data_IF_230535730100
#
_entry.id   IF_230535730100
#
_cell.length_a   1.000
_cell.length_b   1.000
_cell.length_c   1.000
_cell.angle_alpha   90.00
_cell.angle_beta   90.00
_cell.angle_gamma   90.00
#
_symmetry.space_group_name_H-M   'P 1'
#
loop_
_entity.id
_entity.type
_entity.pdbx_description
1 polymer ?
#
# COMPACT_ATOMS: atom_id res chain seq x y z
N UNK A 1 0.47 22.90 48.53
CA UNK A 1 -0.48 23.45 47.56
C UNK A 1 0.37 23.86 46.28
N UNK A 2 1.29 24.98 46.28
CA UNK A 2 2.60 25.10 45.63
C UNK A 2 3.34 23.90 45.41
N UNK A 3 3.60 23.34 45.75
CA UNK A 3 4.89 21.68 45.16
C UNK A 3 3.66 21.09 44.76
N UNK A 4 2.42 20.97 44.77
CA UNK A 4 1.23 20.45 43.92
C UNK A 4 1.27 21.07 42.21
N UNK A 5 1.31 22.16 42.56
CA UNK A 5 0.96 23.05 41.20
C UNK A 5 1.99 23.35 40.53
N UNK A 6 3.35 23.22 40.93
CA UNK A 6 4.70 22.59 40.41
C UNK A 6 5.21 21.49 39.58
N UNK A 7 4.53 20.30 40.34
CA UNK A 7 4.57 18.67 40.01
C UNK A 7 3.66 18.92 38.80
N UNK A 8 1.89 19.39 38.79
CA UNK A 8 0.96 19.21 37.87
C UNK A 8 1.92 19.72 36.70
N UNK A 9 2.21 21.12 36.69
CA UNK A 9 2.65 21.95 35.50
C UNK A 9 3.94 21.22 34.91
N UNK A 10 4.92 20.59 35.70
CA UNK A 10 5.92 19.93 34.87
C UNK A 10 5.25 18.82 34.24
N UNK A 11 3.87 18.14 34.76
CA UNK A 11 3.62 16.86 34.09
C UNK A 11 2.97 17.28 32.79
N UNK A 12 2.23 18.49 32.83
CA UNK A 12 1.61 18.93 31.81
C UNK A 12 2.35 19.23 31.03
N UNK A 13 3.89 20.20 30.93
CA UNK A 13 5.22 20.27 30.44
C UNK A 13 5.04 18.77 29.51
N UNK A 14 5.44 18.02 30.26
CA UNK A 14 5.84 16.87 29.90
C UNK A 14 4.78 16.22 28.27
N UNK A 15 3.35 16.36 29.02
CA UNK A 15 3.01 15.72 27.78
C UNK A 15 3.06 16.90 26.97
N UNK A 16 2.81 17.70 26.41
CA UNK A 16 3.02 18.79 25.85
C UNK A 16 4.39 18.40 24.99
N UNK A 17 5.30 18.40 25.26
CA UNK A 17 6.31 18.55 24.87
C UNK A 17 6.62 16.68 24.28
N UNK A 18 6.08 15.85 24.99
CA UNK A 18 5.71 14.39 23.96
C UNK A 18 5.26 14.63 23.17
N UNK A 19 3.96 15.17 22.99
CA UNK A 19 2.52 15.48 21.46
C UNK A 19 3.38 16.13 20.32
N UNK A 20 4.13 16.89 21.22
CA UNK A 20 5.26 17.60 20.33
C UNK A 20 6.44 16.79 19.49
N UNK A 21 6.75 16.16 20.28
CA UNK A 21 8.09 15.25 19.58
C UNK A 21 7.08 14.15 18.57
N UNK A 22 6.45 13.59 19.20
CA UNK A 22 5.23 12.60 18.08
C UNK A 22 4.52 13.11 17.12
N UNK A 23 4.48 14.20 17.04
CA UNK A 23 3.60 15.11 15.38
C UNK A 23 4.74 15.66 14.92
N UNK A 24 5.90 15.68 15.18
CA UNK A 24 7.31 15.92 14.47
C UNK A 24 8.01 15.23 13.72
N UNK A 25 8.37 13.91 14.40
CA UNK A 25 8.54 13.01 13.89
C UNK A 25 8.70 11.80 13.05
N UNK A 26 8.95 11.52 12.45
CA UNK A 26 8.05 11.01 11.00
C UNK A 26 9.26 9.10 11.36
N UNK A 27 8.53 8.11 11.41
CA UNK A 27 9.45 6.84 11.97
C UNK A 27 9.75 6.54 10.42
N UNK A 28 8.83 6.46 9.55
CA UNK A 28 8.99 6.35 8.62
C UNK A 28 7.99 6.89 6.97
N UNK A 29 8.71 7.40 5.96
CA UNK A 29 8.24 7.95 5.10
C UNK A 29 7.95 6.96 3.76
N UNK A 30 6.69 7.00 2.73
CA UNK A 30 6.61 6.02 1.95
C UNK A 30 5.67 6.75 0.99
N UNK A 31 5.07 6.12 -0.16
CA UNK A 31 4.76 6.49 -1.18
C UNK A 31 3.10 5.15 -1.58
N UNK A 32 1.85 5.69 -1.81
CA UNK A 32 1.31 4.63 -1.96
C UNK A 32 0.24 4.86 -3.07
N UNK A 33 -0.18 4.18 -4.18
CA UNK A 33 -1.16 4.73 -5.25
C UNK A 33 -2.10 3.92 -5.12
N UNK A 34 -3.64 4.56 -6.06
CA UNK A 34 -4.78 3.63 -5.49
C UNK A 34 -5.70 4.95 -6.10
N UNK A 35 -6.68 4.41 -5.47
CA UNK A 35 -8.19 5.35 -6.04
C UNK A 35 -8.73 5.63 -4.61
N UNK A 36 -8.77 7.03 -3.99
CA UNK A 36 -9.44 7.57 -3.23
C UNK A 36 -11.25 7.15 -2.93
N UNK A 37 -11.16 6.05 -2.39
CA UNK A 37 -12.87 5.77 -1.84
C UNK A 37 -13.72 6.63 -0.74
N UNK A 38 -12.97 6.79 0.07
CA UNK A 38 -13.98 7.66 1.25
C UNK A 38 -12.74 8.68 1.46
N UNK A 39 -13.26 9.91 1.93
CA UNK A 39 -12.92 10.44 2.15
C UNK A 39 -13.86 11.68 3.21
N UNK A 40 -13.61 11.96 4.31
CA UNK A 40 -14.48 12.60 5.56
C UNK A 40 -13.63 13.68 6.43
N UNK A 41 -14.62 14.43 6.69
CA UNK A 41 -14.14 15.73 7.50
C UNK A 41 -14.72 15.15 9.10
N UNK A 42 -13.93 14.52 9.83
CA UNK A 42 -14.70 13.73 11.07
C UNK A 42 -14.21 14.56 12.79
N UNK A 43 -14.15 14.68 13.47
CA UNK A 43 -13.63 14.43 14.91
C UNK A 43 -14.42 16.13 15.28
N UNK A 44 -14.86 15.73 16.44
CA UNK A 44 -15.92 16.40 18.00
C UNK A 44 -14.77 17.61 18.40
N UNK A 45 -13.72 17.73 18.78
CA UNK A 45 -13.14 18.86 19.33
C UNK A 45 -12.37 19.10 18.25
N UNK A 46 -11.29 18.32 17.68
CA UNK A 46 -10.32 18.63 16.69
C UNK A 46 -10.46 17.68 14.87
N UNK A 47 -11.25 18.85 14.45
CA UNK A 47 -11.64 17.68 12.87
C UNK A 47 -10.14 17.66 12.03
N UNK A 48 -10.32 16.88 11.23
CA UNK A 48 -9.55 15.99 10.40
C UNK A 48 -9.88 15.35 9.37
N UNK A 49 -8.89 15.38 8.38
CA UNK A 49 -9.38 14.48 7.00
C UNK A 49 -8.90 13.29 7.40
N UNK A 50 -10.49 12.18 7.18
CA UNK A 50 -9.97 11.01 7.62
C UNK A 50 -10.20 10.12 5.83
N UNK A 51 -9.20 9.53 5.35
CA UNK A 51 -9.22 9.17 4.09
C UNK A 51 -9.23 7.19 3.98
N UNK A 52 -9.28 7.13 3.17
CA UNK A 52 -9.31 5.22 2.60
C UNK A 52 -8.68 5.89 1.25
N UNK A 53 -7.68 4.83 0.76
CA UNK A 53 -7.12 4.58 -0.94
C UNK A 53 -7.67 3.32 -0.86
N UNK A 54 -8.40 3.07 -2.04
CA UNK A 54 -8.15 1.38 -2.22
C UNK A 54 -7.10 1.15 -3.56
N UNK A 55 -6.38 0.47 -3.22
CA UNK A 55 -4.69 0.10 -3.66
C UNK A 55 -5.24 -1.51 -4.30
N UNK A 56 -5.11 -1.28 -5.93
CA UNK A 56 -5.63 -2.59 -6.73
C UNK A 56 -4.00 -2.73 -7.16
N UNK A 57 -4.25 -4.20 -6.38
CA UNK A 57 -2.96 -5.01 -6.43
C UNK A 57 -2.76 -6.09 -7.58
N UNK A 58 -3.78 -6.74 -7.85
CA UNK A 58 -4.08 -7.64 -8.73
C UNK A 58 -5.70 -7.10 -9.39
N UNK A 59 -5.92 -7.30 -10.57
CA UNK A 59 -7.28 -7.35 -11.23
C UNK A 59 -7.90 -8.55 -11.01
N UNK A 60 -9.17 -8.30 -10.40
CA UNK A 60 -10.14 -9.47 -9.58
C UNK A 60 -9.84 -9.85 -8.33
N UNK A 61 -8.59 -9.12 -7.43
CA UNK A 61 -8.91 -9.20 -6.02
C UNK A 61 -9.41 -8.07 -5.37
N UNK A 62 -9.86 -8.30 -4.15
CA UNK A 62 -10.63 -7.18 -3.25
C UNK A 62 -8.97 -6.86 -3.30
N UNK A 63 -9.53 -5.05 -3.20
CA UNK A 63 -8.46 -4.04 -3.32
C UNK A 63 -8.19 -3.65 -1.86
N UNK A 64 -6.63 -3.87 -1.27
CA UNK A 64 -6.90 -3.34 -0.27
C UNK A 64 -6.43 -1.75 -0.05
N UNK A 65 -7.34 -1.60 1.44
CA UNK A 65 -8.16 -0.37 1.84
C UNK A 65 -6.76 -0.06 2.74
N UNK A 66 -6.09 1.21 2.43
CA UNK A 66 -5.48 1.98 3.19
C UNK A 66 -5.81 3.28 3.77
N UNK A 67 -6.18 3.18 5.11
CA UNK A 67 -6.51 4.21 6.02
C UNK A 67 -5.92 5.14 6.09
N UNK A 68 -5.54 6.37 6.08
CA UNK A 68 -5.02 7.94 6.18
C UNK A 68 -5.47 8.92 6.58
N UNK A 69 -4.55 9.81 7.29
CA UNK A 69 -5.44 10.83 7.84
C UNK A 69 -3.98 12.41 7.57
N UNK A 70 -5.13 13.23 7.27
CA UNK A 70 -4.76 14.62 6.71
C UNK A 70 -5.43 15.73 7.15
N UNK A 71 -3.56 16.25 7.95
CA UNK A 71 -3.85 17.70 8.88
C UNK A 71 -3.74 19.07 7.88
N UNK A 72 -3.79 19.16 7.03
CA UNK A 72 -3.55 20.15 6.02
C UNK A 72 -4.78 20.04 5.24
N UNK A 73 -5.71 21.40 5.52
CA UNK A 73 -6.70 21.75 4.71
C UNK A 73 -6.34 21.73 3.25
N UNK A 74 -5.26 22.30 2.52
CA UNK A 74 -4.58 22.36 1.32
C UNK A 74 -4.45 21.13 1.29
N UNK A 75 -3.92 20.15 1.48
CA UNK A 75 -3.60 19.28 1.09
C UNK A 75 -4.98 18.08 0.90
N UNK A 76 -5.63 18.55 1.48
CA UNK A 76 -7.11 17.60 1.21
C UNK A 76 -8.14 18.24 0.31
N UNK A 77 -7.68 19.66 0.47
CA UNK A 77 -8.67 20.35 -1.16
C UNK A 77 -7.49 19.35 -2.48
N UNK A 78 -6.15 19.69 -1.88
CA UNK A 78 -5.73 18.54 -3.18
C UNK A 78 -6.43 16.98 -3.85
N UNK A 79 -6.00 16.63 -2.98
CA UNK A 79 -7.12 14.95 -2.58
C UNK A 79 -8.54 15.09 -3.02
N UNK A 80 -8.88 16.25 -2.72
CA UNK A 80 -10.23 16.53 -3.22
C UNK A 80 -10.79 16.59 -5.06
N UNK A 81 -9.89 17.62 -5.30
CA UNK A 81 -9.47 17.81 -6.68
C UNK A 81 -9.58 16.74 -7.65
N UNK A 82 -8.62 15.78 -7.24
CA UNK A 82 -8.24 14.36 -7.92
C UNK A 82 -9.13 13.44 -7.21
N UNK A 83 -9.70 13.29 -6.36
CA UNK A 83 -10.85 12.75 -6.61
C UNK A 83 -11.35 11.78 -7.61
N UNK A 84 -11.76 10.71 -7.67
CA UNK A 84 -11.72 10.18 -9.30
C UNK A 84 -10.78 9.48 -9.98
N UNK A 85 -9.42 10.03 -9.74
CA UNK A 85 -8.43 9.93 -10.62
C UNK A 85 -7.79 8.76 -9.73
N UNK A 86 -6.47 8.16 -10.47
CA UNK A 86 -5.68 7.48 -9.50
C UNK A 86 -4.19 8.26 -9.29
N UNK A 87 -4.36 8.31 -7.91
CA UNK A 87 -3.54 9.20 -7.31
C UNK A 87 -2.36 8.56 -6.45
N UNK A 88 -0.86 9.54 -6.78
CA UNK A 88 -0.17 9.00 -5.01
C UNK A 88 -0.33 9.70 -4.40
N UNK A 89 -0.51 9.25 -3.08
CA UNK A 89 -0.41 9.76 -1.88
C UNK A 89 1.02 9.47 -1.31
N UNK A 90 2.06 10.72 -1.03
CA UNK A 90 2.93 10.53 0.06
C UNK A 90 2.79 10.71 0.98
N UNK A 91 2.51 10.10 2.29
CA UNK A 91 3.04 9.99 3.47
C UNK A 91 3.71 9.76 4.60
N UNK A 92 3.71 10.07 5.76
CA UNK A 92 4.75 9.82 7.15
C UNK A 92 4.18 9.25 8.26
N UNK A 93 4.68 8.09 8.57
CA UNK A 93 4.29 7.47 9.66
C UNK A 93 4.60 8.09 10.96
N UNK A 94 3.97 8.41 12.04
CA UNK A 94 3.77 8.79 13.19
C UNK A 94 3.53 7.72 14.59
N UNK A 95 4.48 7.41 15.39
CA UNK A 95 4.37 6.43 16.09
C UNK A 95 4.04 7.27 17.07
N UNK A 96 2.81 6.05 17.96
CA UNK A 96 2.88 6.79 19.23
C UNK A 96 2.33 8.08 19.64
N UNK A 97 1.61 8.55 18.96
CA UNK A 97 -0.04 9.53 18.53
C UNK A 97 -0.43 9.49 19.80
N UNK A 98 -0.52 10.37 21.08
CA UNK A 98 -1.27 9.98 22.09
C UNK A 98 -2.57 10.05 22.52
N UNK A 99 -2.97 10.71 21.47
CA UNK A 99 -4.83 10.95 21.28
C UNK A 99 -5.36 11.35 19.45
N UNK A 100 -6.59 10.65 19.38
CA UNK A 100 -7.44 10.86 18.37
C UNK A 100 -7.82 12.07 17.86
N UNK A 101 -7.31 13.13 18.60
CA UNK A 101 -7.38 14.70 18.08
C UNK A 101 -6.39 14.94 16.97
N UNK A 102 -5.66 13.33 16.91
CA UNK A 102 -4.71 14.50 16.31
C UNK A 102 -4.73 13.73 14.78
N UNK A 103 -5.19 12.37 14.89
CA UNK A 103 -5.66 11.22 13.48
C UNK A 103 -5.87 9.96 13.82
N UNK A 104 -6.79 9.16 13.11
CA UNK A 104 -7.63 8.34 13.76
C UNK A 104 -6.56 7.02 13.11
N UNK A 105 -5.51 7.48 12.37
CA UNK A 105 -4.08 6.56 11.88
C UNK A 105 -2.69 7.49 12.69
N UNK A 106 -1.72 6.27 12.43
CA UNK A 106 -0.26 6.71 12.33
C UNK A 106 0.10 7.44 11.08
N UNK A 107 -0.37 7.61 10.14
CA UNK A 107 -0.42 7.65 8.84
C UNK A 107 -0.60 8.99 8.28
N UNK A 108 0.27 9.75 8.04
CA UNK A 108 -0.32 11.29 7.45
C UNK A 108 0.14 11.74 6.18
N UNK A 109 -0.63 12.00 5.78
CA UNK A 109 -0.48 12.55 3.96
C UNK A 109 -0.10 14.31 4.11
N UNK A 110 0.86 13.86 3.80
CA UNK A 110 1.68 15.10 3.01
C UNK A 110 1.41 16.19 2.13
N UNK A 111 1.56 15.31 0.86
CA UNK A 111 1.34 15.64 -0.65
C UNK A 111 0.51 14.33 -1.15
N UNK A 112 -0.50 14.90 -2.48
CA UNK A 112 -0.85 13.89 -3.02
C UNK A 112 -0.52 14.55 -4.96
N UNK A 113 -0.52 13.52 -5.56
CA UNK A 113 -0.30 13.83 -7.05
C UNK A 113 -0.83 12.87 -8.04
N UNK A 114 -1.31 13.07 -8.85
CA UNK A 114 -2.34 12.85 -10.27
C UNK A 114 -0.79 11.42 -10.49
N UNK A 115 -1.66 10.07 -10.39
CA UNK A 115 -0.37 9.42 -11.53
C UNK A 115 -1.51 9.94 -12.50
N UNK A 116 -0.84 10.86 -13.89
CA UNK A 116 -1.32 10.99 -15.11
C UNK A 116 -0.91 9.24 -15.95
N UNK A 117 -1.67 8.90 -16.38
CA UNK A 117 -1.92 7.21 -16.93
C UNK A 117 -0.57 7.92 -18.20
N UNK A 118 0.69 7.38 -18.39
CA UNK A 118 1.39 7.33 -19.40
C UNK A 118 0.75 6.91 -20.42
N UNK A 119 0.26 7.50 -21.57
CA UNK A 119 -0.56 6.22 -22.59
C UNK A 119 0.08 5.57 -22.53
N UNK A 120 -0.22 4.18 -22.13
CA UNK A 120 0.73 2.78 -22.77
C UNK A 120 0.51 2.62 -24.41
N UNK A 121 1.84 3.53 -24.65
CA UNK A 121 2.08 3.20 -26.32
C UNK A 121 2.20 1.48 -26.49
N UNK A 122 0.70 1.36 -27.08
CA UNK A 122 0.73 0.00 -27.74
C UNK A 122 1.62 -0.15 -28.50
N UNK A 123 2.49 -0.70 -26.95
CA UNK A 123 3.80 -2.14 -27.98
C UNK A 123 2.84 -3.36 -27.89
N UNK A 124 3.08 -3.55 -29.41
CA UNK A 124 2.52 -4.81 -29.80
C UNK A 124 2.18 -5.89 -28.67
N UNK A 125 1.08 -6.20 -27.95
CA UNK A 125 1.33 -7.45 -27.57
C UNK A 125 1.54 -8.51 -29.10
N UNK A 126 2.94 -8.73 -28.44
CA UNK A 126 3.74 -10.12 -28.98
C UNK A 126 2.71 -11.03 -28.66
N UNK A 127 1.64 -11.91 -28.68
CA UNK A 127 0.92 -12.66 -28.76
C UNK A 127 1.97 -13.83 -28.91
N UNK A 128 2.16 -14.68 -27.68
CA UNK A 128 2.85 -15.72 -27.88
C UNK A 128 2.23 -17.17 -28.96
N UNK A 129 2.72 -17.22 -29.74
CA UNK A 129 2.30 -18.19 -30.65
C UNK A 129 1.81 -19.32 -29.85
N UNK A 130 0.19 -19.68 -30.24
CA UNK A 130 -0.49 -20.63 -29.37
C UNK A 130 0.24 -21.63 -29.45
N UNK A 131 0.78 -22.38 -28.24
CA UNK A 131 1.99 -23.39 -28.40
C UNK A 131 1.13 -24.39 -29.40
N UNK A 132 1.93 -25.23 -30.20
CA UNK A 132 1.87 -26.01 -31.09
C UNK A 132 1.05 -27.35 -30.55
N UNK A 133 0.11 -28.11 -31.35
CA UNK A 133 -0.47 -29.22 -31.46
C UNK A 133 0.52 -30.36 -30.51
N UNK A 134 0.16 -30.64 -29.60
CA UNK A 134 1.47 -31.69 -29.02
C UNK A 134 1.66 -32.73 -30.29
N UNK A 135 2.49 -33.35 -30.70
CA UNK A 135 2.73 -34.25 -31.49
C UNK A 135 2.07 -35.81 -30.64
N UNK A 136 1.32 -36.41 -31.31
CA UNK A 136 1.24 -37.87 -30.67
C UNK A 136 2.45 -38.55 -30.60
N UNK A 137 2.78 -39.26 -29.09
CA UNK A 137 3.74 -39.67 -28.56
C UNK A 137 4.17 -41.20 -29.56
N UNK A 138 5.15 -41.23 -30.07
CA UNK A 138 5.02 -42.45 -30.70
C UNK A 138 4.80 -44.05 -30.18
N UNK A 139 4.12 -44.59 -30.50
CA UNK A 139 3.25 -45.77 -29.67
C UNK A 139 4.57 -46.82 -29.53
N UNK A 140 5.13 -47.45 -28.22
CA UNK A 140 5.38 -48.35 -27.54
C UNK A 140 5.90 -49.74 -28.52
N UNK A 141 6.35 -49.79 -29.19
CA UNK A 141 6.68 -51.39 -29.75
C UNK A 141 6.37 -52.64 -29.12
N UNK A 142 5.04 -53.49 -29.02
CA UNK A 142 4.68 -54.36 -28.08
C UNK A 142 5.36 -55.76 -28.68
N UNK A 143 6.42 -56.33 -27.73
CA UNK A 143 6.27 -57.58 -27.72
C UNK A 143 7.24 -58.40 -29.11
N UNK A 144 7.87 -59.20 -29.11
CA UNK A 144 8.87 -60.36 -27.91
C UNK A 144 9.41 -61.35 -28.87
N UNK A 145 9.64 -62.46 -28.42
CA UNK A 145 11.27 -63.05 -28.01
C UNK A 145 11.79 -63.98 -29.38
N UNK A 146 13.04 -63.85 -28.87
CA UNK A 146 13.87 -65.74 -29.52
C UNK A 146 15.44 -65.82 -28.80
N UNK A 147 15.85 -66.66 -28.38
CA UNK A 147 17.38 -67.06 -27.76
C UNK A 147 18.32 -67.09 -28.36
N UNK A 148 19.07 -67.84 -28.67
CA UNK A 148 20.44 -67.55 -28.22
C UNK A 148 21.73 -67.63 -29.05
N UNK A 149 23.38 -66.97 -28.78
CA UNK A 149 24.23 -68.07 -29.23
C UNK A 149 25.60 -67.32 -29.23
N UNK A 150 26.61 -67.72 -28.18
CA UNK A 150 27.82 -67.66 -28.28
C UNK A 150 29.00 -66.46 -28.36
N UNK A 151 30.41 -67.05 -27.22
CA UNK A 151 31.42 -66.37 -27.43
C UNK A 151 31.66 -65.31 -26.78
N UNK A 152 32.55 -65.50 -25.52
CA UNK A 152 33.80 -66.54 -25.42
C UNK A 152 34.99 -65.06 -25.16
N UNK A 153 35.65 -64.43 -24.19
CA UNK A 153 36.69 -63.86 -24.51
C UNK A 153 37.19 -63.56 -22.69
N UNK A 154 38.28 -64.03 -22.16
CA UNK A 154 39.07 -63.38 -21.21
C UNK A 154 38.11 -63.22 -20.01
#
# INVERSE_FOLDING_TARGET
>A
MRAFLIFLGLVIAAIVGWVWLTLTWSYSEGERAGYVQKFSHKGWLCKTWEGEIAMVTMPGAIPDRFQFTVRDDAVAAQINALAGKRVVLAYEQHKFVPTACFGETEYFVTAARALEEQPVSPAPVVVAPPPAPAAPAPAAPTTAPASPTSAGYQ
#
